data_IF_748159993611
#
_entry.id   IF_748159993611
#
_cell.length_a   1.000
_cell.length_b   1.000
_cell.length_c   1.000
_cell.angle_alpha   90.00
_cell.angle_beta   90.00
_cell.angle_gamma   90.00
#
_symmetry.space_group_name_H-M   'P 1'
#
loop_
_entity.id
_entity.type
_entity.pdbx_description
1 polymer ?
#
# COMPACT_ATOMS: atom_id res chain seq x y z
N UNK A 1 -24.20 8.34 -29.07
CA UNK A 1 -23.45 7.31 -27.64
C UNK A 1 -22.00 7.51 -28.13
N UNK A 2 -20.91 8.97 -27.53
CA UNK A 2 -19.87 8.76 -27.80
C UNK A 2 -18.80 7.96 -27.22
N UNK A 3 -18.77 6.95 -27.46
CA UNK A 3 -17.49 6.14 -26.58
C UNK A 3 -16.13 7.07 -26.33
N UNK A 4 -15.77 7.71 -25.33
CA UNK A 4 -15.08 8.40 -24.70
C UNK A 4 -13.87 7.45 -25.04
N UNK A 5 -12.81 7.71 -25.53
CA UNK A 5 -11.71 6.92 -25.83
C UNK A 5 -10.93 7.02 -24.22
N UNK A 6 -11.32 5.80 -23.70
CA UNK A 6 -10.66 5.31 -22.70
C UNK A 6 -9.12 5.44 -22.73
N UNK A 7 -8.43 6.52 -22.84
CA UNK A 7 -7.35 6.43 -22.85
C UNK A 7 -6.44 5.89 -21.45
N UNK A 8 -6.10 4.49 -22.15
CA UNK A 8 -5.18 3.69 -21.26
C UNK A 8 -3.91 4.17 -21.02
N UNK A 9 -3.52 4.59 -19.98
CA UNK A 9 -2.62 5.13 -19.33
C UNK A 9 -1.32 4.04 -19.62
N UNK A 10 -0.28 4.24 -20.70
CA UNK A 10 0.70 3.46 -21.34
C UNK A 10 1.70 2.84 -20.42
N UNK A 11 1.48 2.96 -18.57
CA UNK A 11 1.98 1.90 -17.93
C UNK A 11 0.66 1.05 -17.20
N UNK A 12 -0.19 1.02 -17.41
CA UNK A 12 -1.57 0.30 -17.07
C UNK A 12 -1.24 -1.15 -18.11
N UNK A 13 -0.83 -0.91 -19.53
CA UNK A 13 -0.35 -1.75 -20.14
C UNK A 13 0.63 -2.78 -20.31
N UNK A 14 1.87 -1.99 -19.90
CA UNK A 14 3.42 -2.67 -19.15
C UNK A 14 3.34 -3.51 -17.95
N UNK A 15 2.26 -2.64 -17.10
CA UNK A 15 1.80 -3.21 -15.61
C UNK A 15 1.37 -4.70 -15.96
N UNK A 16 0.39 -4.79 -16.66
CA UNK A 16 -0.32 -5.80 -17.03
C UNK A 16 0.22 -7.19 -17.63
N UNK A 17 1.02 -6.77 -18.79
CA UNK A 17 1.77 -7.65 -18.73
C UNK A 17 2.57 -7.90 -18.03
N UNK A 18 3.66 -7.48 -17.14
CA UNK A 18 4.17 -8.29 -16.48
C UNK A 18 3.88 -8.55 -14.99
N UNK A 19 2.59 -8.34 -14.88
CA UNK A 19 1.88 -9.25 -13.69
C UNK A 19 1.95 -10.38 -14.81
N UNK A 20 1.73 -10.54 -15.99
CA UNK A 20 0.84 -11.83 -16.21
C UNK A 20 2.04 -12.53 -16.50
N UNK A 21 3.70 -12.54 -16.60
CA UNK A 21 4.40 -12.90 -16.75
C UNK A 21 4.81 -13.49 -15.01
N UNK A 22 4.13 -13.53 -14.48
CA UNK A 22 4.47 -13.55 -13.28
C UNK A 22 3.47 -14.70 -12.63
N UNK A 23 2.65 -15.43 -13.65
CA UNK A 23 1.91 -16.24 -13.07
C UNK A 23 2.13 -17.30 -11.85
N UNK A 24 3.58 -18.10 -12.42
CA UNK A 24 4.34 -19.07 -11.21
C UNK A 24 3.81 -18.21 -9.61
N UNK A 25 4.89 -17.13 -9.68
CA UNK A 25 5.19 -16.46 -8.67
C UNK A 25 3.50 -16.27 -7.45
N UNK A 26 2.13 -15.76 -8.75
CA UNK A 26 1.02 -15.46 -8.41
C UNK A 26 0.24 -16.94 -8.10
N UNK A 27 0.68 -17.82 -8.36
CA UNK A 27 0.34 -19.29 -7.68
C UNK A 27 0.57 -19.75 -6.56
N UNK A 28 2.31 -19.45 -6.00
CA UNK A 28 2.66 -19.51 -4.62
C UNK A 28 1.86 -18.60 -4.07
N UNK A 29 1.64 -17.86 -4.45
CA UNK A 29 1.00 -16.62 -3.78
C UNK A 29 2.15 -15.62 -3.29
N UNK A 30 2.08 -14.25 -3.16
CA UNK A 30 2.62 -12.94 -3.16
C UNK A 30 2.23 -12.19 -2.79
N UNK A 31 2.91 -11.31 -1.60
CA UNK A 31 2.57 -9.91 -1.14
C UNK A 31 2.43 -8.60 -2.46
N UNK A 32 2.30 -7.63 -2.36
CA UNK A 32 2.18 -6.42 -2.87
C UNK A 32 3.48 -5.76 -2.81
N UNK A 33 4.32 -5.69 -1.29
CA UNK A 33 5.34 -5.38 -1.73
C UNK A 33 6.70 -6.05 -2.57
N UNK A 34 6.54 -7.30 -2.29
CA UNK A 34 6.98 -8.01 -3.18
C UNK A 34 6.66 -7.95 -4.77
N UNK A 35 5.87 -7.89 -4.91
CA UNK A 35 5.19 -8.07 -6.48
C UNK A 35 5.70 -6.84 -7.01
N UNK A 36 5.80 -5.21 -6.40
CA UNK A 36 5.83 -4.15 -6.52
C UNK A 36 7.63 -4.22 -6.66
N UNK A 37 8.21 -4.99 -6.03
CA UNK A 37 10.06 -5.29 -5.83
C UNK A 37 10.19 -6.11 -7.02
N UNK A 38 9.45 -6.89 -7.70
CA UNK A 38 9.52 -7.61 -9.00
C UNK A 38 9.48 -6.84 -10.18
N UNK A 39 8.41 -6.03 -9.77
CA UNK A 39 8.56 -4.85 -11.07
C UNK A 39 9.26 -3.51 -10.66
N UNK A 40 9.87 -2.84 -10.07
CA UNK A 40 11.03 -2.26 -9.71
C UNK A 40 12.86 -2.77 -10.47
N UNK A 41 12.24 -4.35 -10.90
CA UNK A 41 13.91 -4.57 -11.14
C UNK A 41 13.72 -5.44 -12.39
N UNK A 42 15.16 -5.46 -13.30
CA UNK A 42 15.15 -6.82 -14.61
C UNK A 42 13.98 -7.83 -14.55
N UNK A 43 13.57 -7.79 -15.61
CA UNK A 43 13.58 -7.12 -16.99
C UNK A 43 12.30 -6.12 -16.82
N UNK A 44 12.15 -5.84 -15.73
CA UNK A 44 10.65 -4.85 -16.03
C UNK A 44 11.09 -3.14 -16.17
N UNK A 45 11.32 -2.86 -14.91
CA UNK A 45 11.79 -1.42 -14.40
C UNK A 45 10.94 -0.19 -14.88
N UNK A 46 9.40 -0.99 -14.38
CA UNK A 46 8.58 -0.20 -14.30
C UNK A 46 7.87 0.24 -13.11
N UNK A 47 8.26 0.72 -11.89
CA UNK A 47 8.69 1.13 -11.06
C UNK A 47 9.89 1.81 -10.35
N UNK A 48 9.64 2.98 -10.40
CA UNK A 48 11.21 3.79 -9.85
C UNK A 48 11.59 3.19 -8.38
N UNK A 49 12.72 2.89 -8.22
CA UNK A 49 13.25 2.49 -6.52
C UNK A 49 12.97 3.04 -5.16
N UNK A 50 12.63 4.50 -5.42
CA UNK A 50 11.93 5.72 -4.59
C UNK A 50 10.53 5.37 -4.40
N UNK A 51 10.02 4.84 -5.47
CA UNK A 51 8.05 4.57 -5.48
C UNK A 51 7.52 4.81 -4.53
N UNK A 52 7.90 3.89 -3.06
CA UNK A 52 7.82 3.69 -1.75
C UNK A 52 7.91 4.48 -0.89
N UNK A 53 8.67 5.72 -1.60
CA UNK A 53 9.10 6.09 0.25
C UNK A 53 8.62 7.77 -0.39
N UNK A 54 7.94 8.18 -0.91
CA UNK A 54 6.80 9.49 -1.19
C UNK A 54 5.51 9.05 -1.42
N UNK A 55 4.89 9.80 -0.23
CA UNK A 55 3.19 9.24 -0.51
C UNK A 55 2.65 9.62 -1.58
N UNK A 56 2.55 10.39 -2.02
CA UNK A 56 2.36 10.13 -3.92
C UNK A 56 2.56 9.38 -4.73
N UNK A 57 3.80 8.62 -4.46
CA UNK A 57 4.35 8.04 -5.48
C UNK A 57 3.84 6.64 -4.96
N UNK A 58 4.01 6.27 -3.85
CA UNK A 58 3.50 4.70 -2.99
C UNK A 58 2.23 4.79 -3.48
N UNK A 59 1.19 5.97 -2.64
CA UNK A 59 -0.23 5.79 -3.39
C UNK A 59 -0.52 5.67 -5.41
N UNK A 60 0.31 6.49 -5.92
CA UNK A 60 0.43 6.13 -7.32
C UNK A 60 0.66 4.98 -7.94
N UNK A 61 1.63 4.14 -7.52
CA UNK A 61 2.33 2.69 -7.43
C UNK A 61 1.17 1.92 -6.78
N UNK A 62 0.88 2.04 -5.82
CA UNK A 62 0.09 0.78 -5.55
C UNK A 62 -1.65 1.18 -6.04
N UNK A 63 -1.77 2.32 -6.50
CA UNK A 63 -3.52 2.16 -6.98
C UNK A 63 -3.17 2.09 -8.58
N UNK A 64 -1.74 2.36 -9.47
CA UNK A 64 -1.87 1.43 -10.41
C UNK A 64 -1.68 0.16 -10.46
N UNK A 65 -0.88 -0.65 -9.56
CA UNK A 65 -0.72 -2.01 -9.15
C UNK A 65 -2.18 -2.78 -9.43
N UNK A 66 -3.17 -2.26 -8.41
CA UNK A 66 -4.26 -2.83 -8.08
C UNK A 66 -5.33 -2.51 -9.39
N UNK A 67 -5.30 -1.52 -9.37
CA UNK A 67 -6.06 -0.95 -10.93
C UNK A 67 -5.80 -2.44 -11.76
N UNK A 68 -4.65 -2.93 -11.93
CA UNK A 68 -4.02 -3.77 -13.14
C UNK A 68 -4.29 -5.16 -12.53
N UNK A 69 -4.32 -5.13 -11.17
CA UNK A 69 -4.51 -6.45 -10.69
C UNK A 69 -6.50 -6.95 -10.52
N UNK A 70 -6.98 -5.91 -10.40
CA UNK A 70 -8.28 -5.81 -10.51
C UNK A 70 -8.80 -6.31 -11.98
N UNK A 71 -8.66 -5.79 -12.95
CA UNK A 71 -8.53 -5.71 -14.44
C UNK A 71 -8.12 -7.15 -14.92
N UNK A 72 -7.17 -7.76 -14.41
CA UNK A 72 -6.78 -9.24 -14.32
C UNK A 72 -7.75 -10.12 -14.10
N UNK A 73 -7.75 -9.84 -12.81
CA UNK A 73 -9.01 -10.50 -12.36
C UNK A 73 -10.39 -11.18 -12.73
N UNK A 74 -10.80 -10.01 -13.70
CA UNK A 74 -12.08 -9.61 -14.52
C UNK A 74 -11.88 -10.79 -15.33
N UNK A 75 -10.40 -10.57 -16.26
CA UNK A 75 -10.63 -10.98 -16.98
C UNK A 75 -9.99 -12.30 -17.42
N UNK A 76 -8.97 -12.72 -16.38
CA UNK A 76 -8.94 -14.43 -16.08
C UNK A 76 -9.94 -15.08 -15.88
N UNK A 77 -10.81 -14.64 -14.50
CA UNK A 77 -12.00 -15.09 -14.36
C UNK A 77 -12.96 -15.55 -15.79
N UNK A 78 -12.85 -14.43 -17.20
CA UNK A 78 -13.83 -14.59 -17.54
C UNK A 78 -13.39 -15.59 -18.99
N UNK A 79 -12.07 -15.43 -19.05
CA UNK A 79 -10.99 -16.27 -19.99
C UNK A 79 -11.00 -17.73 -19.14
N UNK A 80 -11.18 -18.26 -18.32
CA UNK A 80 -11.47 -19.38 -17.28
C UNK A 80 -10.01 -19.73 -16.95
N UNK A 81 -8.84 -18.75 -16.97
CA UNK A 81 -7.44 -19.18 -16.80
C UNK A 81 -7.47 -19.48 -15.01
N UNK A 82 -8.00 -18.18 -14.28
CA UNK A 82 -8.19 -19.07 -13.11
C UNK A 82 -8.59 -17.73 -11.88
N UNK A 83 -8.44 -18.09 -10.59
CA UNK A 83 -9.41 -16.83 -9.30
C UNK A 83 -8.39 -16.24 -9.22
N UNK A 84 -7.81 -14.68 -9.36
CA UNK A 84 -6.94 -14.18 -8.54
C UNK A 84 -7.83 -13.61 -7.18
N UNK A 85 -7.48 -14.12 -5.88
CA UNK A 85 -7.74 -13.43 -4.67
C UNK A 85 -6.52 -12.38 -4.30
N UNK A 86 -7.27 -11.35 -4.37
CA UNK A 86 -6.52 -9.98 -3.79
C UNK A 86 -6.89 -9.93 -2.01
N UNK A 87 -6.13 -9.88 -1.58
CA UNK A 87 -6.19 -9.56 -0.16
C UNK A 87 -5.50 -8.50 0.25
N UNK A 88 -5.46 -7.71 1.63
CA UNK A 88 -4.54 -6.75 2.31
C UNK A 88 -2.80 -7.31 2.20
N UNK A 89 -3.00 -8.83 2.37
CA UNK A 89 -1.79 -9.53 2.93
C UNK A 89 -0.72 -9.97 1.58
N UNK A 90 -2.10 -10.71 0.67
CA UNK A 90 -1.25 -11.61 -0.30
C UNK A 90 -2.55 -11.69 -1.12
N UNK A 91 -1.30 -11.85 -2.70
CA UNK A 91 -1.63 -11.71 -4.19
C UNK A 91 -2.18 -13.28 -4.60
N UNK A 92 -3.34 -13.72 -4.90
CA UNK A 92 -3.03 -15.17 -5.14
C UNK A 92 -3.73 -15.98 -5.81
N UNK A 93 -3.36 -16.50 -7.34
CA UNK A 93 -3.81 -17.10 -8.47
C UNK A 93 -4.80 -18.66 -8.33
N UNK A 94 -5.81 -19.12 -8.02
CA UNK A 94 -6.11 -20.46 -8.03
C UNK A 94 -6.75 -20.48 -9.24
N UNK A 95 -6.69 -21.88 -8.92
CA UNK A 95 -7.50 -22.59 -10.51
C UNK A 95 -8.99 -22.37 -10.63
N UNK A 96 -9.44 -21.90 -11.74
CA UNK A 96 -10.44 -21.42 -12.42
C UNK A 96 -11.98 -22.48 -11.29
N UNK A 97 -12.64 -22.14 -11.08
CA UNK A 97 -13.86 -23.46 -10.83
C UNK A 97 -15.13 -22.58 -11.14
N UNK A 98 -15.64 -23.55 -11.77
CA UNK A 98 -17.14 -23.31 -12.88
C UNK A 98 -18.00 -22.57 -11.26
N UNK A 99 -18.52 -23.25 -10.26
CA UNK A 99 -19.44 -23.01 -9.41
C UNK A 99 -18.85 -21.91 -8.25
N UNK A 100 -17.79 -21.77 -8.80
CA UNK A 100 -17.62 -20.03 -7.87
C UNK A 100 -18.47 -19.08 -7.60
N UNK A 101 -18.05 -18.42 -6.73
CA UNK A 101 -19.51 -16.79 -6.36
C UNK A 101 -18.99 -16.26 -7.70
N UNK A 102 -19.95 -16.02 -8.32
CA UNK A 102 -20.21 -14.90 -9.42
C UNK A 102 -19.05 -13.69 -8.63
N UNK A 103 -18.33 -13.34 -9.38
CA UNK A 103 -17.71 -11.87 -8.97
C UNK A 103 -18.48 -10.87 -8.21
N UNK A 104 -18.10 -11.19 -6.96
CA UNK A 104 -19.34 -10.66 -6.06
C UNK A 104 -19.43 -8.55 -6.68
N UNK A 105 -21.10 -8.78 -7.10
CA UNK A 105 -21.26 -6.96 -7.64
C UNK A 105 -21.17 -5.94 -6.44
N UNK A 106 -21.47 -6.40 -5.65
CA UNK A 106 -20.51 -5.63 -4.59
C UNK A 106 -19.56 -5.87 -4.03
N UNK A 107 -18.06 -5.87 -4.79
CA UNK A 107 -16.66 -5.13 -4.20
C UNK A 107 -16.30 -3.45 -4.06
N UNK A 108 -16.52 -3.51 -2.97
CA UNK A 108 -16.02 -1.96 -2.97
C UNK A 108 -14.70 -1.39 -3.53
N UNK A 109 -13.98 -2.36 -3.42
CA UNK A 109 -12.44 -2.42 -3.40
C UNK A 109 -12.14 -2.26 -4.84
N UNK A 110 -13.06 -3.18 -5.46
CA UNK A 110 -12.95 -3.48 -7.26
C UNK A 110 -13.45 -2.28 -7.68
N UNK A 111 -14.26 -1.74 -7.45
CA UNK A 111 -15.06 -0.27 -7.75
C UNK A 111 -14.33 0.45 -7.76
N UNK A 112 -13.68 0.67 -6.46
CA UNK A 112 -12.41 2.18 -6.33
C UNK A 112 -11.21 1.92 -7.32
N UNK A 113 -10.63 0.49 -7.41
CA UNK A 113 -9.70 0.66 -8.10
C UNK A 113 -9.68 0.73 -9.50
N UNK A 114 -11.19 0.07 -10.16
CA UNK A 114 -11.47 0.35 -11.16
C UNK A 114 -12.13 1.91 -11.86
N UNK A 115 -12.30 2.77 -10.93
CA UNK A 115 -12.23 3.98 -11.12
C UNK A 115 -11.27 4.92 -11.63
N UNK A 116 -10.70 5.37 -12.48
CA UNK A 116 -9.20 5.87 -12.72
C UNK A 116 -9.42 7.56 -12.08
N UNK A 117 -10.59 7.90 -11.76
CA UNK A 117 -10.58 9.13 -11.18
C UNK A 117 -9.76 9.47 -10.09
N UNK A 118 -9.67 8.48 -9.73
CA UNK A 118 -8.88 8.17 -7.81
C UNK A 118 -7.32 8.46 -8.53
N UNK A 119 -6.47 8.26 -9.43
CA UNK A 119 -5.51 7.52 -9.99
C UNK A 119 -5.27 9.83 -9.65
N UNK A 120 -6.04 10.45 -10.22
CA UNK A 120 -5.47 11.76 -10.98
C UNK A 120 -5.92 12.82 -9.90
N UNK A 121 -6.94 12.53 -9.30
CA UNK A 121 -7.37 13.45 -8.00
C UNK A 121 -6.97 13.39 -6.94
N UNK A 122 -6.48 12.25 -6.57
CA UNK A 122 -5.80 12.26 -5.07
C UNK A 122 -4.49 13.30 -4.66
N UNK A 123 -4.02 14.06 -4.29
CA UNK A 123 -3.26 14.81 -3.41
C UNK A 123 -2.18 14.12 -2.89
N UNK A 124 -1.01 14.97 -2.63
CA UNK A 124 -0.57 14.16 -1.46
C UNK A 124 -1.23 14.19 0.09
N UNK A 125 -1.46 15.56 0.36
CA UNK A 125 -2.37 16.05 1.50
C UNK A 125 -3.75 14.59 1.67
N UNK A 126 -3.94 14.45 0.69
CA UNK A 126 -5.31 13.03 0.68
C UNK A 126 -4.82 11.87 1.07
N UNK A 127 -3.31 11.62 0.25
CA UNK A 127 -2.35 10.58 0.74
C UNK A 127 -2.38 10.23 2.22
N UNK A 128 -1.91 11.30 2.49
CA UNK A 128 -1.71 11.43 4.04
C UNK A 128 -2.58 11.70 5.13
N UNK A 129 -3.59 12.11 4.44
CA UNK A 129 -4.71 11.90 5.43
C UNK A 129 -5.63 10.43 5.50
N UNK A 130 -5.66 9.58 4.36
CA UNK A 130 -5.95 8.21 4.46
C UNK A 130 -4.93 7.37 5.30
N UNK A 131 -3.54 7.43 5.11
CA UNK A 131 -2.58 7.00 5.70
C UNK A 131 -2.83 6.89 7.34
N UNK A 132 -2.93 8.33 7.70
CA UNK A 132 -3.41 8.52 8.65
C UNK A 132 -4.57 7.65 9.74
N UNK A 133 -5.38 7.89 8.99
CA UNK A 133 -6.79 6.93 8.90
C UNK A 133 -6.82 5.75 9.07
N UNK A 134 -5.84 5.16 8.61
CA UNK A 134 -5.53 3.67 8.35
C UNK A 134 -4.86 3.04 9.51
N UNK A 135 -3.77 4.00 9.97
CA UNK A 135 -3.12 3.74 11.40
C UNK A 135 -3.72 4.13 12.63
N UNK A 136 -4.77 4.89 12.34
CA UNK A 136 -6.04 5.24 13.68
C UNK A 136 -6.43 3.84 13.85
N UNK A 137 -7.05 3.61 12.52
CA UNK A 137 -8.05 2.09 12.43
C UNK A 137 -7.03 1.22 13.01
N UNK A 138 -6.16 0.65 12.91
CA UNK A 138 -5.10 -0.35 12.75
C UNK A 138 -4.56 -0.27 14.80
N UNK A 139 -3.96 0.98 14.97
CA UNK A 139 -3.71 1.31 16.31
C UNK A 139 -4.90 1.37 17.63
N UNK A 140 -5.88 1.29 16.97
CA UNK A 140 -7.12 1.27 17.84
C UNK A 140 -7.84 -0.14 17.84
N UNK A 141 -7.23 -1.50 17.01
CA UNK A 141 -7.64 -2.70 16.50
C UNK A 141 -6.33 -3.64 17.36
N UNK A 142 -5.27 -2.65 17.72
CA UNK A 142 -4.14 -3.53 18.26
C UNK A 142 -4.22 -3.36 19.89
N UNK A 143 -4.78 -3.80 20.56
CA UNK A 143 -4.93 -3.37 22.14
C UNK A 143 -3.92 -4.56 22.47
N UNK A 144 -2.41 -4.52 22.18
CA UNK A 144 -1.52 -5.04 23.02
C UNK A 144 -0.99 -3.83 23.78
N UNK A 145 -0.95 -4.04 24.95
CA UNK A 145 -0.62 -2.65 26.08
C UNK A 145 1.04 -2.67 25.88
N UNK A 146 1.38 -1.36 25.26
CA UNK A 146 2.93 -0.79 24.97
C UNK A 146 2.58 0.83 25.75
N UNK A 147 3.14 0.91 26.87
CA UNK A 147 2.87 1.93 27.51
C UNK A 147 3.15 3.29 26.74
N UNK A 148 2.20 4.17 26.27
CA UNK A 148 2.42 5.38 25.70
C UNK A 148 4.07 6.09 26.08
N UNK A 149 5.02 6.09 25.29
CA UNK A 149 6.76 6.63 25.37
C UNK A 149 6.59 8.03 25.81
N UNK A 150 7.16 8.58 26.42
CA UNK A 150 7.49 10.29 26.67
C UNK A 150 8.07 10.69 25.46
N UNK A 151 7.54 12.12 25.41
CA UNK A 151 7.92 12.99 24.31
C UNK A 151 9.86 12.28 23.72
N UNK A 152 10.38 12.60 25.01
CA UNK A 152 11.16 12.64 24.56
C UNK A 152 12.25 10.90 23.79
N UNK A 153 11.52 10.11 24.33
CA UNK A 153 11.25 8.71 23.97
C UNK A 153 11.04 8.21 22.72
N UNK A 154 10.40 8.92 22.59
CA UNK A 154 9.30 9.02 21.18
C UNK A 154 9.99 9.60 20.13
N UNK A 155 11.37 10.91 20.88
CA UNK A 155 11.60 11.22 19.43
C UNK A 155 13.07 10.41 19.31
N UNK A 156 13.63 9.91 20.39
CA UNK A 156 14.55 9.06 20.01
C UNK A 156 14.11 7.89 19.57
N UNK A 157 13.15 6.88 19.48
CA UNK A 157 12.48 6.28 18.76
C UNK A 157 12.46 6.52 16.92
N UNK A 158 12.22 7.80 16.85
CA UNK A 158 12.35 7.77 15.69
C UNK A 158 13.53 8.60 14.98
N UNK A 159 14.43 8.78 15.73
CA UNK A 159 16.08 9.06 15.47
C UNK A 159 16.08 10.18 15.23
N UNK A 160 15.69 11.30 16.23
CA UNK A 160 15.77 12.54 16.42
C UNK A 160 16.06 12.67 17.42
N UNK A 161 16.84 14.05 18.66
CA UNK A 161 17.55 14.23 19.59
C UNK A 161 16.04 14.43 20.34
N UNK A 162 16.27 14.12 21.54
CA UNK A 162 15.38 14.33 22.66
C UNK A 162 15.02 15.87 23.12
N UNK A 163 15.71 17.00 22.01
CA UNK A 163 15.49 18.11 22.65
C UNK A 163 14.91 18.90 21.01
N UNK A 164 15.12 17.66 19.77
CA UNK A 164 14.33 18.24 18.61
C UNK A 164 12.88 18.59 18.58
N UNK A 165 12.67 19.70 17.50
CA UNK A 165 11.11 20.16 17.21
C UNK A 165 10.94 20.00 16.12
N UNK A 166 10.57 18.51 15.61
CA UNK A 166 10.40 18.64 14.23
C UNK A 166 8.86 19.06 14.12
N UNK A 167 9.26 19.12 12.28
CA UNK A 167 7.60 19.73 12.06
C UNK A 167 6.78 18.40 11.91
N UNK A 168 5.77 18.78 11.84
CA UNK A 168 4.90 17.14 11.41
C UNK A 168 5.40 16.92 10.36
N UNK A 169 5.73 17.17 9.17
CA UNK A 169 6.35 16.33 8.20
C UNK A 169 7.59 15.73 8.40
N UNK A 170 8.22 16.50 9.09
CA UNK A 170 9.81 15.60 9.22
C UNK A 170 9.44 14.52 10.08
N UNK A 171 8.34 14.34 11.33
CA UNK A 171 7.84 13.60 11.90
C UNK A 171 7.77 12.14 11.02
N UNK A 172 6.52 12.84 9.86
CA UNK A 172 5.76 11.76 8.94
C UNK A 172 6.95 10.74 7.91
N UNK A 173 7.64 11.88 7.53
CA UNK A 173 8.79 11.54 6.65
C UNK A 173 9.70 10.10 7.67
N UNK A 174 10.33 10.81 8.64
CA UNK A 174 10.93 9.58 9.49
C UNK A 174 10.39 8.44 9.57
N UNK A 175 9.16 8.02 10.39
CA UNK A 175 8.21 7.74 10.54
C UNK A 175 8.43 6.51 9.55
N UNK A 176 7.91 7.06 8.27
CA UNK A 176 7.66 5.85 6.77
C UNK A 176 9.16 5.27 6.49
N UNK A 177 10.12 6.08 6.71
CA UNK A 177 11.27 5.36 6.37
C UNK A 177 12.14 4.51 7.28
N UNK A 178 11.71 4.79 8.77
CA UNK A 178 11.53 3.16 9.39
C UNK A 178 10.37 2.23 9.47
N UNK A 179 9.65 2.42 9.52
CA UNK A 179 8.67 1.44 9.14
C UNK A 179 9.23 0.72 8.08
N UNK A 180 9.05 1.05 6.85
CA UNK A 180 9.40 0.65 5.39
C UNK A 180 10.98 -0.33 5.72
N UNK A 181 11.91 0.29 6.71
CA UNK A 181 12.94 -0.65 6.69
C UNK A 181 12.88 -2.15 8.02
N UNK A 182 11.65 -1.64 8.84
CA UNK A 182 11.65 -2.85 9.38
C UNK A 182 10.18 -3.34 9.53
N UNK A 183 9.25 -3.15 8.44
CA UNK A 183 8.45 -3.84 8.25
C UNK A 183 8.22 -5.43 8.47
N UNK A 184 7.38 -6.38 8.95
CA UNK A 184 7.46 -7.76 9.49
C UNK A 184 7.73 -8.12 7.45
N UNK A 185 7.13 -7.89 6.48
CA UNK A 185 7.33 -8.79 5.42
C UNK A 185 8.48 -8.17 4.67
N UNK A 186 9.37 -7.96 5.11
CA UNK A 186 10.96 -7.29 4.87
C UNK A 186 11.94 -8.19 5.95
N UNK A 187 11.06 -8.81 6.74
CA UNK A 187 12.04 -9.84 7.84
C UNK A 187 12.56 -8.80 9.13
N UNK A 188 11.79 -7.59 8.99
CA UNK A 188 11.87 -6.86 9.97
C UNK A 188 11.01 -7.18 11.59
N UNK A 189 11.49 -6.43 12.50
CA UNK A 189 11.53 -6.96 14.02
C UNK A 189 9.50 -6.08 14.16
N UNK A 190 9.02 -6.90 14.68
CA UNK A 190 7.65 -6.62 14.62
C UNK A 190 7.30 -5.55 16.06
N UNK A 191 7.88 -5.90 16.81
CA UNK A 191 8.28 -5.33 18.20
C UNK A 191 8.98 -3.76 18.02
N UNK A 192 9.76 -3.58 16.86
CA UNK A 192 10.46 -2.10 16.66
C UNK A 192 9.29 -1.75 15.75
N UNK A 193 8.88 -2.03 15.15
CA UNK A 193 7.22 -1.71 13.96
C UNK A 193 6.20 -1.03 14.85
N UNK A 194 5.88 -1.53 16.36
CA UNK A 194 4.91 -1.38 17.15
C UNK A 194 5.80 -0.27 17.60
N UNK A 195 6.90 -0.39 18.20
CA UNK A 195 7.53 1.17 19.04
C UNK A 195 7.85 2.07 17.93
N UNK A 196 8.24 2.40 16.53
CA UNK A 196 7.55 3.16 15.69
C UNK A 196 6.59 3.84 15.74
N UNK A 197 5.61 2.95 15.50
CA UNK A 197 3.80 3.42 15.80
C UNK A 197 3.41 4.30 16.85
N UNK A 198 3.83 3.53 18.40
CA UNK A 198 3.49 4.48 19.28
C UNK A 198 4.21 5.82 19.59
N UNK A 199 5.69 5.85 19.34
CA UNK A 199 6.15 7.33 18.59
C UNK A 199 5.76 8.17 17.81
N UNK A 200 5.43 7.63 17.07
CA UNK A 200 5.07 8.53 16.05
C UNK A 200 3.55 9.12 16.19
N UNK A 201 2.67 8.32 17.54
CA UNK A 201 1.34 8.10 17.67
C UNK A 201 1.16 9.51 18.96
N UNK A 202 2.52 9.32 19.63
CA UNK A 202 2.55 10.33 20.77
C UNK A 202 2.85 11.73 20.39
N UNK A 203 4.07 11.64 19.25
CA UNK A 203 4.56 12.86 18.74
C UNK A 203 3.58 13.92 17.95
N UNK A 204 2.37 13.33 16.78
CA UNK A 204 1.92 13.69 16.23
C UNK A 204 0.21 14.16 17.79
N UNK A 205 0.11 13.61 18.63
CA UNK A 205 -0.88 14.19 19.57
C UNK A 205 -0.26 15.40 20.22
N UNK A 206 0.69 15.25 20.95
CA UNK A 206 1.65 16.85 21.17
C UNK A 206 1.21 17.88 20.29
N UNK A 207 1.81 17.55 18.92
CA UNK A 207 1.93 18.43 18.02
C UNK A 207 0.19 19.56 17.76
N UNK A 208 -0.60 18.57 17.97
CA UNK A 208 -1.90 19.05 17.76
C UNK A 208 -2.88 19.71 19.28
N UNK A 209 -1.97 19.71 19.96
CA UNK A 209 -2.49 20.11 21.68
C UNK A 209 -1.23 21.86 21.57
N UNK A 210 -0.49 21.67 21.10
CA UNK A 210 0.69 23.64 20.59
C UNK A 210 0.08 24.32 19.51
N UNK A 211 -1.00 23.33 18.69
CA UNK A 211 -1.10 24.58 17.64
C UNK A 211 -2.84 24.80 18.09
#
# INVERSE_FOLDING_TARGET
MSAEDEVTHPLVEQVTIAIQDQHALLREGVSEYQLIEKLQNAPYWLFDKKALRESRNLFQTHFLLFHCLYTLRDSWRRGQIGELAISATSIKLHPYKSDGPAIAEADPLRTYYLDWSHFSRTTESDVDDMLNSFWKAMSDNAYGIVSEPDKADALEVLGFTPDATPTTQQIKRQYRSLQHQNHPDKGGNNTLSQSLTAAYKTLMINKRTED
#
